data_IF_661568575892
#
_entry.id   IF_661568575892
#
_cell.length_a   1.000
_cell.length_b   1.000
_cell.length_c   1.000
_cell.angle_alpha   90.00
_cell.angle_beta   90.00
_cell.angle_gamma   90.00
#
_symmetry.space_group_name_H-M   'P 1'
#
loop_
_entity.id
_entity.type
_entity.pdbx_description
1 polymer ?
#
# COMPACT_ATOMS: atom_id res chain seq x y z
N UNK A 1 -10.53 14.52 13.65
CA UNK A 1 -9.80 13.49 13.36
C UNK A 1 -8.59 13.56 13.28
N UNK A 2 -7.60 13.16 14.49
CA UNK A 2 -6.56 13.49 15.44
C UNK A 2 -5.36 12.22 14.05
N UNK A 3 -5.04 13.03 12.81
CA UNK A 3 -3.94 11.50 11.87
C UNK A 3 -2.72 11.71 12.81
N UNK A 4 -2.81 10.47 13.51
CA UNK A 4 -1.59 10.00 13.99
C UNK A 4 -0.47 8.81 13.23
N UNK A 5 0.57 9.67 12.82
CA UNK A 5 1.81 9.24 12.09
C UNK A 5 2.91 9.19 12.90
N UNK A 6 2.53 9.37 14.38
CA UNK A 6 3.70 8.60 15.26
C UNK A 6 4.50 7.53 15.43
N UNK A 7 5.28 6.99 15.77
CA UNK A 7 5.76 5.92 15.92
C UNK A 7 4.38 4.82 16.91
N UNK A 8 4.05 3.72 15.95
CA UNK A 8 2.78 2.94 16.88
C UNK A 8 1.30 3.60 16.23
N UNK A 9 1.40 4.27 15.34
CA UNK A 9 0.06 4.28 14.48
C UNK A 9 0.56 3.59 13.71
N UNK A 10 -0.57 2.93 13.33
CA UNK A 10 -0.71 1.80 12.35
C UNK A 10 -0.35 2.26 10.66
N UNK A 11 0.52 2.46 10.55
CA UNK A 11 1.07 3.21 8.89
C UNK A 11 1.92 2.17 8.06
N UNK A 12 0.34 1.80 7.75
CA UNK A 12 1.06 0.27 7.08
C UNK A 12 1.29 0.82 5.44
N UNK A 13 1.92 -0.03 5.06
CA UNK A 13 1.86 -0.31 3.43
C UNK A 13 0.60 -1.22 2.75
N UNK A 14 -0.06 -1.02 2.27
CA UNK A 14 -1.31 -1.65 1.66
C UNK A 14 -0.95 -2.29 0.61
N UNK A 15 -0.11 -2.02 -0.16
CA UNK A 15 0.69 -2.62 -1.19
C UNK A 15 2.23 -1.53 -1.79
N UNK A 16 3.12 -2.52 -2.66
CA UNK A 16 4.34 -2.30 -2.72
C UNK A 16 4.33 -2.65 -3.81
N UNK A 17 4.53 -2.19 -5.11
CA UNK A 17 4.94 -2.61 -6.68
C UNK A 17 6.61 -2.52 -6.76
N UNK A 18 7.28 -3.61 -6.98
CA UNK A 18 8.65 -3.21 -7.40
C UNK A 18 8.80 -3.65 -9.09
N UNK A 19 8.55 -2.38 -10.14
CA UNK A 19 9.44 -2.56 -11.35
C UNK A 19 10.73 -2.08 -11.54
N UNK A 20 11.42 -2.76 -12.14
CA UNK A 20 12.98 -3.04 -12.24
C UNK A 20 13.48 -3.04 -10.78
N UNK A 21 13.41 -3.54 -9.72
CA UNK A 21 14.06 -3.71 -8.91
C UNK A 21 14.68 -5.30 -8.86
N UNK A 22 15.86 -5.47 -8.95
CA UNK A 22 16.88 -6.80 -8.58
C UNK A 22 17.80 -6.31 -6.99
N UNK A 23 18.24 -7.62 -6.82
CA UNK A 23 19.28 -8.02 -5.37
C UNK A 23 18.91 -7.30 -4.28
N UNK A 24 19.96 -6.68 -4.11
CA UNK A 24 19.76 -6.19 -2.59
C UNK A 24 18.89 -5.11 -1.35
N UNK A 25 18.30 -4.25 -2.65
CA UNK A 25 17.70 -3.42 -2.51
C UNK A 25 16.15 -3.81 -2.39
N UNK A 26 15.76 -4.60 -2.28
CA UNK A 26 14.54 -5.35 -2.28
C UNK A 26 14.67 -5.91 -0.21
N UNK A 27 15.64 -5.87 0.17
CA UNK A 27 15.79 -6.01 2.00
C UNK A 27 15.29 -4.51 2.30
N UNK A 28 15.28 -3.08 1.74
CA UNK A 28 15.40 -2.14 2.27
C UNK A 28 13.39 -1.82 2.35
N UNK A 29 13.02 -2.16 1.11
CA UNK A 29 11.57 -2.33 0.72
C UNK A 29 11.13 -3.14 1.84
N UNK A 30 11.25 -4.58 2.52
CA UNK A 30 10.91 -5.64 3.10
C UNK A 30 11.01 -4.78 4.37
N UNK A 31 12.04 -4.14 4.96
CA UNK A 31 12.33 -3.58 6.45
C UNK A 31 10.85 -2.36 6.68
N UNK A 32 11.55 -1.30 5.61
CA UNK A 32 10.01 -0.10 5.23
C UNK A 32 8.69 -1.47 5.23
N UNK A 33 8.11 -1.97 4.61
CA UNK A 33 6.71 -2.54 5.04
C UNK A 33 6.44 -3.18 6.28
N UNK A 34 7.85 -3.83 6.85
CA UNK A 34 7.99 -4.78 8.48
C UNK A 34 7.76 -3.25 9.44
N UNK A 35 8.43 -2.44 9.24
CA UNK A 35 8.43 -1.16 10.14
C UNK A 35 7.88 -0.22 9.93
N UNK A 36 7.10 0.18 9.16
CA UNK A 36 6.01 1.34 8.86
C UNK A 36 6.85 2.30 7.89
N UNK A 37 5.71 3.47 7.35
CA UNK A 37 6.62 4.39 6.70
C UNK A 37 7.54 5.51 7.42
N UNK A 38 6.83 5.42 8.79
CA UNK A 38 7.39 6.29 9.59
C UNK A 38 8.71 6.01 9.62
N UNK A 39 9.53 5.23 9.72
CA UNK A 39 11.24 4.30 9.85
C UNK A 39 11.96 5.49 8.86
N UNK A 40 11.33 5.80 7.31
CA UNK A 40 11.57 6.63 6.52
C UNK A 40 11.59 7.92 6.54
N UNK A 41 12.52 8.75 7.23
CA UNK A 41 12.42 9.81 7.89
C UNK A 41 11.64 11.23 6.41
N UNK A 42 12.28 11.01 5.72
CA UNK A 42 11.69 11.47 4.14
C UNK A 42 10.55 11.64 3.90
N UNK A 43 9.62 10.24 3.65
CA UNK A 43 8.70 10.12 3.87
C UNK A 43 7.11 10.15 4.68
N UNK A 44 8.19 10.18 6.51
CA UNK A 44 7.59 10.42 7.20
C UNK A 44 7.07 12.37 6.97
N UNK A 45 8.49 13.21 6.65
CA UNK A 45 8.40 14.38 6.44
C UNK A 45 7.36 14.71 5.11
N UNK A 46 7.26 13.86 3.74
CA UNK A 46 6.62 14.11 3.17
C UNK A 46 4.91 13.79 3.10
N UNK A 47 4.45 12.48 4.40
CA UNK A 47 3.24 12.14 4.84
C UNK A 47 2.57 13.83 5.80
N UNK A 48 3.67 14.51 6.09
CA UNK A 48 2.99 15.45 6.66
C UNK A 48 2.63 16.81 5.93
N UNK A 49 3.32 16.55 4.89
CA UNK A 49 3.01 18.04 4.11
C UNK A 49 1.58 18.44 3.07
N UNK A 50 1.08 16.91 3.29
CA UNK A 50 -0.94 16.61 2.39
C UNK A 50 -1.49 16.36 3.47
N UNK A 51 -2.91 17.42 3.11
CA UNK A 51 -4.05 16.88 4.35
C UNK A 51 -5.29 17.17 3.52
N UNK A 52 -5.31 17.75 2.23
CA UNK A 52 -6.77 17.37 1.58
C UNK A 52 -6.53 16.34 0.46
N UNK A 53 -7.71 15.61 0.08
CA UNK A 53 -7.66 14.91 -1.19
C UNK A 53 -6.94 15.43 -2.31
N UNK A 54 -6.43 14.27 -3.15
CA UNK A 54 -6.08 14.80 -4.52
C UNK A 54 -4.94 15.41 -4.62
N UNK A 55 -4.62 16.47 -3.59
CA UNK A 55 -3.29 17.17 -3.62
C UNK A 55 -1.75 16.32 -3.52
N UNK A 56 -1.55 16.60 -4.72
CA UNK A 56 -0.04 15.77 -5.25
C UNK A 56 1.19 16.71 -4.71
N UNK A 57 2.02 15.94 -3.70
CA UNK A 57 3.21 16.82 -3.30
C UNK A 57 4.30 15.99 -4.06
N UNK A 58 4.97 16.68 -4.16
CA UNK A 58 6.46 16.34 -4.89
C UNK A 58 7.90 17.19 -4.25
N UNK A 59 8.36 15.98 -3.85
CA UNK A 59 9.69 16.93 -2.88
C UNK A 59 10.80 15.85 -3.26
N UNK A 60 12.16 16.53 -3.40
CA UNK A 60 13.82 15.93 -3.32
C UNK A 60 14.09 15.58 -1.70
N UNK A 61 14.74 14.51 -1.46
CA UNK A 61 15.03 13.99 -0.10
C UNK A 61 15.68 15.27 0.89
N UNK A 62 16.42 15.98 0.22
CA UNK A 62 16.73 17.55 0.83
C UNK A 62 15.84 18.67 1.28
N UNK A 63 15.16 18.24 0.43
CA UNK A 63 13.70 19.34 0.35
C UNK A 63 12.92 19.32 2.12
N UNK A 64 13.05 17.74 1.80
CA UNK A 64 12.25 16.84 3.19
C UNK A 64 13.55 16.79 4.46
N UNK A 65 14.59 16.30 4.39
CA UNK A 65 15.37 16.42 5.50
C UNK A 65 16.80 16.30 5.13
N UNK A 66 17.44 17.25 6.27
CA UNK A 66 18.26 17.72 5.93
C UNK A 66 19.47 16.20 6.17
N UNK A 67 21.02 16.51 5.53
CA UNK A 67 21.34 15.44 5.34
C UNK A 67 22.39 15.13 6.56
N UNK A 68 22.67 15.12 7.60
CA UNK A 68 22.86 14.69 9.52
C UNK A 68 21.99 13.68 9.27
N UNK A 69 20.58 14.72 9.49
CA UNK A 69 19.72 13.92 9.90
C UNK A 69 19.05 12.37 9.22
N UNK A 70 18.92 12.92 7.95
CA UNK A 70 18.54 11.75 6.83
C UNK A 70 19.89 10.36 6.77
N UNK A 71 21.74 10.50 6.94
CA UNK A 71 22.60 9.71 7.10
C UNK A 71 22.81 8.92 8.60
N UNK A 72 22.01 9.34 9.75
CA UNK A 72 22.24 9.42 10.91
C UNK A 72 20.72 8.29 10.96
N UNK A 73 19.52 8.23 10.09
CA UNK A 73 18.39 7.71 10.04
C UNK A 73 18.97 6.23 10.55
N UNK A 74 18.72 5.14 11.56
CA UNK A 74 18.81 3.77 11.86
C UNK A 74 18.27 3.16 10.21
N UNK A 75 17.23 3.38 9.64
CA UNK A 75 16.53 2.69 8.68
C UNK A 75 17.53 2.60 7.28
N UNK A 76 17.88 4.34 7.31
CA UNK A 76 18.95 4.67 6.12
C UNK A 76 20.61 3.97 6.32
N UNK A 77 20.94 4.06 7.64
CA UNK A 77 22.26 3.25 7.77
C UNK A 77 21.80 1.54 7.91
N UNK A 78 20.85 1.34 8.18
CA UNK A 78 20.71 -0.65 8.25
C UNK A 78 20.27 -0.87 7.32
N UNK A 79 19.54 -0.42 6.21
CA UNK A 79 18.50 -0.96 4.62
C UNK A 79 18.92 -0.45 4.24
N UNK A 80 18.83 0.94 4.23
CA UNK A 80 19.25 1.77 2.49
C UNK A 80 20.71 2.08 1.88
N UNK A 81 21.29 2.10 2.92
CA UNK A 81 22.93 2.15 2.66
C UNK A 81 24.10 1.00 2.07
N UNK A 82 22.86 -0.20 2.39
CA UNK A 82 23.82 -1.46 2.38
C UNK A 82 23.29 -2.36 0.77
N UNK A 83 22.60 -1.53 0.15
CA UNK A 83 21.45 -1.40 -1.24
C UNK A 83 22.66 -0.83 -2.02
N UNK A 84 23.00 0.06 -1.82
CA UNK A 84 24.12 1.39 -3.02
C UNK A 84 23.37 2.26 -3.50
N UNK A 85 21.98 2.64 -2.84
CA UNK A 85 20.99 3.49 -3.12
C UNK A 85 21.39 4.68 -2.30
N UNK A 86 21.48 5.54 -2.49
CA UNK A 86 22.04 7.17 -1.69
C UNK A 86 20.62 8.18 -1.93
N UNK A 87 20.61 8.91 -3.21
CA UNK A 87 19.73 9.99 -3.27
C UNK A 87 18.49 9.64 -3.81
N UNK A 88 17.08 10.68 -3.52
CA UNK A 88 16.19 10.06 -3.76
C UNK A 88 14.82 11.64 -4.16
N UNK A 89 14.06 11.09 -4.75
CA UNK A 89 12.88 12.20 -5.12
C UNK A 89 11.46 11.35 -5.39
N UNK A 90 10.66 11.95 -4.20
CA UNK A 90 9.38 11.34 -3.89
C UNK A 90 8.37 12.27 -3.97
N UNK A 91 6.72 11.25 -4.90
CA UNK A 91 5.64 12.17 -4.54
C UNK A 91 4.22 11.66 -3.91
N UNK A 92 3.91 11.89 -3.40
CA UNK A 92 2.80 11.37 -2.61
C UNK A 92 1.58 12.20 -3.08
N UNK A 93 0.03 11.34 -3.20
CA UNK A 93 -1.22 11.68 -3.03
C UNK A 93 -1.97 11.18 -2.63
N UNK A 94 -2.68 12.22 -1.65
CA UNK A 94 -3.38 12.04 -0.74
C UNK A 94 -4.88 11.21 -1.09
N UNK A 95 -5.61 9.87 -1.15
CA UNK A 95 -6.69 9.75 -2.17
C UNK A 95 -7.89 10.37 -1.05
N UNK A 96 -9.12 10.04 -1.85
CA UNK A 96 -10.25 10.47 -1.04
C UNK A 96 -10.90 9.31 -0.20
N UNK A 97 -10.13 8.17 0.06
CA UNK A 97 -10.51 7.25 1.16
C UNK A 97 -9.76 8.01 2.16
N UNK A 98 -10.39 7.97 3.26
CA UNK A 98 -9.67 8.03 4.43
C UNK A 98 -8.36 7.88 5.08
N UNK A 99 -7.32 8.17 5.43
CA UNK A 99 -6.19 7.76 5.99
C UNK A 99 -5.16 6.79 4.78
N UNK A 100 -5.50 6.91 3.63
CA UNK A 100 -4.94 6.41 2.22
C UNK A 100 -3.93 7.56 1.39
N UNK A 101 -2.71 7.17 1.69
CA UNK A 101 -1.44 8.15 0.67
C UNK A 101 -1.21 7.01 -0.41
N UNK A 102 -1.00 7.70 -1.52
CA UNK A 102 -0.14 6.57 -2.50
C UNK A 102 1.12 7.31 -2.89
N UNK A 103 1.93 6.85 -2.93
CA UNK A 103 3.52 7.41 -2.95
C UNK A 103 4.01 6.33 -4.18
N UNK A 104 5.15 7.74 -5.08
CA UNK A 104 6.35 6.86 -5.44
C UNK A 104 7.55 7.47 -5.33
N UNK A 105 8.37 6.82 -5.01
CA UNK A 105 9.79 7.28 -4.45
C UNK A 105 11.11 6.30 -5.82
N UNK A 106 11.90 7.39 -6.02
CA UNK A 106 12.99 6.85 -7.04
C UNK A 106 14.27 7.31 -6.63
N UNK A 107 15.25 6.73 -6.06
CA UNK A 107 16.46 6.48 -5.93
C UNK A 107 16.90 6.60 -6.86
N UNK A 108 18.64 7.02 -6.59
CA UNK A 108 19.87 7.17 -7.70
C UNK A 108 20.56 6.39 -6.72
N UNK A 109 21.43 5.30 -7.16
CA UNK A 109 22.81 4.85 -6.77
C UNK A 109 24.16 5.98 -5.97
N UNK A 110 24.55 5.67 -4.83
CA UNK A 110 25.46 6.24 -4.81
C UNK A 110 26.44 6.81 -5.56
N UNK A 111 27.10 8.19 -5.43
CA UNK A 111 28.01 9.05 -6.57
C UNK A 111 27.32 9.16 -8.10
N UNK A 112 26.08 9.11 -7.98
CA UNK A 112 25.46 9.38 -9.35
C UNK A 112 24.95 10.89 -9.22
N UNK A 113 24.68 11.32 -10.09
CA UNK A 113 24.02 13.38 -10.19
C UNK A 113 22.68 13.05 -9.20
N UNK A 114 22.79 14.33 -8.30
CA UNK A 114 22.08 14.45 -7.70
C UNK A 114 20.68 14.93 -8.10
N UNK A 115 19.29 14.34 -7.60
CA UNK A 115 18.17 15.15 -8.30
C UNK A 115 17.84 16.37 -7.76
N UNK A 116 17.47 16.80 -9.39
CA UNK A 116 16.92 18.40 -9.47
C UNK A 116 15.76 18.80 -10.03
N UNK A 117 15.55 20.43 -9.82
CA UNK A 117 14.40 20.57 -10.18
C UNK A 117 13.63 20.47 -11.31
N UNK A 118 14.36 19.82 -12.69
CA UNK A 118 13.66 18.88 -13.37
C UNK A 118 12.86 17.43 -13.52
N UNK A 119 13.91 16.99 -12.51
CA UNK A 119 13.50 15.41 -12.31
C UNK A 119 12.23 15.36 -11.00
N UNK A 120 12.37 16.71 -10.37
CA UNK A 120 11.34 16.41 -9.06
C UNK A 120 10.09 17.20 -10.74
N UNK A 121 10.31 18.22 -11.40
CA UNK A 121 8.75 18.61 -12.17
C UNK A 121 8.62 17.27 -12.69
N UNK A 122 9.31 16.51 -13.61
CA UNK A 122 9.24 14.97 -14.55
C UNK A 122 8.23 14.27 -13.45
N UNK A 123 8.45 13.95 -12.24
CA UNK A 123 7.95 13.16 -11.18
C UNK A 123 6.56 13.67 -10.91
N UNK A 124 6.38 14.64 -10.79
CA UNK A 124 5.18 15.46 -10.53
C UNK A 124 4.35 15.34 -11.45
N UNK A 125 4.59 15.51 -12.74
CA UNK A 125 3.76 15.07 -13.98
C UNK A 125 3.33 14.03 -14.17
N UNK A 126 4.56 13.50 -13.69
CA UNK A 126 4.19 11.70 -13.85
C UNK A 126 3.00 11.01 -13.00
N UNK A 127 2.75 11.77 -11.86
CA UNK A 127 2.23 11.37 -10.98
C UNK A 127 0.95 11.29 -11.07
N UNK A 128 0.38 13.17 -11.51
CA UNK A 128 -0.43 13.18 -11.53
C UNK A 128 -0.99 12.84 -13.04
N UNK A 129 -0.86 12.55 -13.83
CA UNK A 129 -1.26 12.03 -14.84
C UNK A 129 -1.89 10.15 -14.48
N UNK A 130 -0.45 9.70 -14.00
CA UNK A 130 -0.66 8.41 -13.27
C UNK A 130 -1.86 8.23 -12.39
N UNK A 131 -2.79 9.01 -12.02
CA UNK A 131 -3.96 9.44 -11.11
C UNK A 131 -4.94 8.40 -10.93
N UNK A 132 -5.30 7.49 -12.58
CA UNK A 132 -5.84 6.44 -13.14
C UNK A 132 -5.15 5.31 -12.92
N UNK A 133 -3.71 4.93 -12.58
CA UNK A 133 -2.95 3.66 -12.45
C UNK A 133 -2.61 3.36 -10.94
N UNK A 134 -2.60 4.34 -10.13
CA UNK A 134 -2.41 4.12 -9.01
C UNK A 134 -3.53 3.93 -7.81
N UNK A 135 -4.85 3.68 -8.56
CA UNK A 135 -5.59 3.15 -8.16
C UNK A 135 -6.06 1.66 -6.72
N UNK A 136 -6.44 1.92 -5.70
CA UNK A 136 -6.45 0.65 -5.23
C UNK A 136 -5.71 -0.09 -5.31
N UNK A 137 -5.41 -1.17 -4.65
CA UNK A 137 -4.88 -2.55 -4.71
C UNK A 137 -6.04 -3.21 -5.01
N UNK A 138 -6.18 -3.67 -7.07
CA UNK A 138 -7.24 -4.09 -7.17
C UNK A 138 -7.81 -3.16 -8.37
N UNK A 139 -7.48 -1.77 -8.61
CA UNK A 139 -8.03 -0.85 -9.63
C UNK A 139 -7.06 -0.89 -10.96
N UNK A 140 -5.78 -1.53 -11.01
CA UNK A 140 -5.21 -1.85 -12.37
C UNK A 140 -6.38 -1.81 -12.81
N UNK A 141 -6.80 -0.84 -14.42
CA UNK A 141 -7.34 -0.43 -15.63
C UNK A 141 -6.86 -2.27 -16.05
N UNK A 142 -6.59 -3.12 -15.55
CA UNK A 142 -6.41 -4.59 -16.07
C UNK A 142 -7.53 -5.29 -15.09
N UNK A 143 -8.47 -5.82 -15.05
CA UNK A 143 -9.12 -6.84 -14.22
C UNK A 143 -9.98 -6.89 -13.21
N UNK A 144 -10.72 -5.59 -12.88
CA UNK A 144 -11.85 -5.50 -12.65
C UNK A 144 -12.54 -6.42 -13.57
N UNK A 145 -13.44 -7.49 -13.05
CA UNK A 145 -14.84 -7.74 -13.88
C UNK A 145 -15.81 -7.12 -13.86
N UNK A 146 -15.74 -6.07 -13.45
CA UNK A 146 -16.77 -4.96 -13.10
C UNK A 146 -16.31 -3.87 -14.13
N UNK A 147 -14.93 -3.55 -14.54
CA UNK A 147 -14.48 -2.34 -15.21
C UNK A 147 -14.81 -2.56 -16.66
N UNK A 148 -14.96 -3.54 -16.77
CA UNK A 148 -15.31 -4.21 -18.20
C UNK A 148 -16.79 -4.20 -18.30
N UNK A 149 -17.95 -4.33 -17.37
CA UNK A 149 -19.12 -4.43 -17.49
C UNK A 149 -19.82 -3.66 -18.21
N UNK A 150 -20.54 -4.43 -18.97
CA UNK A 150 -21.50 -2.91 -20.39
C UNK A 150 -22.16 -2.32 -19.16
N UNK A 151 -22.51 -1.46 -19.39
CA UNK A 151 -23.44 0.05 -18.85
C UNK A 151 -24.68 -1.20 -17.76
N UNK A 152 -25.60 -1.83 -18.56
CA UNK A 152 -26.46 -2.40 -17.93
C UNK A 152 -26.62 -3.84 -17.27
N UNK A 153 -25.38 -3.99 -17.62
CA UNK A 153 -24.29 -5.51 -16.45
C UNK A 153 -24.19 -4.80 -15.14
N UNK A 154 -23.54 -3.55 -15.47
CA UNK A 154 -23.17 -3.10 -13.59
C UNK A 154 -24.60 -2.56 -13.09
N UNK A 155 -25.25 -1.88 -14.05
CA UNK A 155 -26.59 -1.73 -13.11
C UNK A 155 -27.57 -3.01 -12.85
N UNK A 156 -27.42 -3.69 -13.41
CA UNK A 156 -28.17 -5.54 -12.60
C UNK A 156 -27.26 -5.88 -11.53
N UNK A 157 -26.13 -5.54 -11.43
CA UNK A 157 -24.78 -5.81 -10.33
C UNK A 157 -25.22 -5.13 -9.13
N UNK A 158 -25.13 -3.75 -9.14
CA UNK A 158 -25.87 -2.95 -8.07
C UNK A 158 -26.80 -2.94 -7.54
N UNK A 159 -28.51 -3.63 -8.67
CA UNK A 159 -29.20 -3.48 -8.15
C UNK A 159 -29.80 -5.29 -7.27
N UNK A 160 -28.83 -6.01 -8.08
CA UNK A 160 -28.36 -7.46 -7.18
C UNK A 160 -28.02 -7.43 -5.51
N UNK A 161 -26.50 -6.02 -5.58
CA UNK A 161 -25.94 -6.07 -4.03
C UNK A 161 -27.16 -5.93 -2.98
N UNK A 162 -28.45 -5.02 -3.85
CA UNK A 162 -29.09 -3.99 -2.89
C UNK A 162 -30.13 -5.36 -2.70
N UNK A 163 -29.91 -6.59 -3.03
CA UNK A 163 -30.83 -7.68 -2.53
C UNK A 163 -32.06 -7.75 -3.82
N UNK A 164 -32.32 -6.84 -4.54
CA UNK A 164 -33.10 -7.01 -5.31
C UNK A 164 -33.50 -8.56 -6.25
N UNK A 165 -34.98 -8.98 -6.28
CA UNK A 165 -35.16 -10.02 -7.23
C UNK A 165 -34.87 -9.58 -8.65
N UNK A 166 -35.13 -11.02 -9.59
CA UNK A 166 -35.26 -10.30 -11.01
C UNK A 166 -36.61 -9.12 -11.30
N UNK A 167 -37.59 -9.74 -10.35
CA UNK A 167 -38.62 -8.97 -10.98
C UNK A 167 -38.82 -7.76 -10.47
N UNK A 168 -38.16 -7.12 -9.43
CA UNK A 168 -38.00 -5.79 -9.01
C UNK A 168 -36.68 -5.38 -9.94
N UNK A 169 -36.02 -5.87 -10.37
CA UNK A 169 -34.63 -4.92 -11.34
C UNK A 169 -35.40 -5.20 -12.89
N UNK A 170 -36.11 -5.59 -13.01
CA UNK A 170 -36.80 -5.62 -14.30
C UNK A 170 -37.82 -4.98 -14.33
N UNK A 171 -38.51 -4.50 -13.50
CA UNK A 171 -39.14 -3.06 -13.36
C UNK A 171 -38.55 -1.65 -13.32
N UNK A 172 -37.23 -1.86 -12.42
CA UNK A 172 -36.28 -0.54 -11.45
C UNK A 172 -35.93 -0.34 -13.21
N UNK A 173 -35.19 -1.21 -14.48
CA UNK A 173 -34.58 -0.69 -15.42
C UNK A 173 -35.51 -0.67 -16.67
N UNK A 174 -36.51 -1.22 -16.37
CA UNK A 174 -37.33 -0.82 -17.65
C UNK A 174 -36.91 -1.86 -19.03
N UNK A 175 -36.74 -3.14 -18.36
CA UNK A 175 -36.45 -4.12 -19.23
C UNK A 175 -37.26 -5.46 -18.95
N UNK A 176 -37.66 -6.27 -19.83
CA UNK A 176 -38.41 -8.05 -19.62
C UNK A 176 -37.24 -8.61 -18.13
N UNK A 177 -38.17 -10.05 -17.37
CA UNK A 177 -37.53 -10.18 -16.53
C UNK A 177 -36.23 -11.36 -17.30
N UNK A 178 -36.40 -11.76 -18.44
CA UNK A 178 -35.25 -12.70 -19.32
C UNK A 178 -34.20 -11.95 -19.66
N UNK A 179 -34.26 -10.35 -19.82
CA UNK A 179 -33.14 -10.00 -20.13
C UNK A 179 -32.37 -9.49 -18.92
N UNK A 180 -33.27 -9.19 -17.72
CA UNK A 180 -32.07 -9.57 -16.65
C UNK A 180 -31.68 -11.21 -16.16
N UNK A 181 -32.35 -11.93 -16.39
CA UNK A 181 -31.66 -13.08 -16.59
C UNK A 181 -30.46 -13.36 -17.25
N UNK A 182 -29.94 -12.79 -18.34
CA UNK A 182 -29.38 -12.96 -19.03
C UNK A 182 -28.06 -12.05 -18.94
N UNK A 183 -28.08 -10.96 -17.79
CA UNK A 183 -27.30 -10.23 -17.74
C UNK A 183 -26.81 -10.79 -16.12
N UNK A 184 -27.47 -11.48 -15.57
CA UNK A 184 -26.77 -12.07 -14.03
C UNK A 184 -26.61 -13.19 -14.64
N UNK A 185 -26.78 -14.26 -15.79
CA UNK A 185 -25.74 -15.49 -16.14
C UNK A 185 -24.32 -14.69 -16.67
N UNK A 186 -24.62 -13.47 -17.74
CA UNK A 186 -23.13 -12.91 -17.72
C UNK A 186 -22.09 -12.56 -16.97
N UNK A 187 -22.76 -11.92 -15.77
CA UNK A 187 -22.45 -11.94 -14.49
C UNK A 187 -21.66 -12.78 -13.84
N UNK A 188 -22.49 -14.16 -13.39
CA UNK A 188 -21.92 -15.09 -13.50
C UNK A 188 -20.64 -15.73 -13.84
N UNK A 189 -21.02 -15.46 -15.31
CA UNK A 189 -19.17 -16.02 -16.50
C UNK A 189 -18.35 -15.68 -15.77
N UNK A 190 -18.98 -14.47 -15.70
CA UNK A 190 -17.42 -13.36 -15.78
C UNK A 190 -16.98 -13.21 -14.33
N UNK A 191 -17.84 -13.53 -13.06
CA UNK A 191 -17.13 -13.59 -11.82
C UNK A 191 -16.55 -15.24 -11.78
N UNK A 192 -16.92 -15.87 -12.24
CA UNK A 192 -16.50 -17.28 -12.31
C UNK A 192 -17.49 -17.87 -11.24
N UNK A 193 -18.68 -17.94 -11.12
CA UNK A 193 -19.56 -17.97 -10.00
C UNK A 193 -20.58 -18.91 -10.52
N UNK A 194 -21.90 -20.08 -9.66
CA UNK A 194 -22.41 -20.28 -9.87
C UNK A 194 -23.50 -19.74 -9.55
N UNK A 195 -23.81 -19.10 -8.94
CA UNK A 195 -25.05 -19.01 -7.85
C UNK A 195 -25.45 -17.21 -7.25
N UNK A 196 -25.93 -16.80 -7.14
CA UNK A 196 -26.27 -15.49 -6.83
C UNK A 196 -25.62 -15.37 -5.40
N UNK A 197 -25.63 -16.15 -4.75
CA UNK A 197 -24.80 -15.89 -3.16
C UNK A 197 -23.57 -15.59 -3.32
N UNK A 198 -22.73 -16.80 -4.34
CA UNK A 198 -21.32 -16.36 -4.26
C UNK A 198 -20.74 -15.17 -5.02
N UNK A 199 -21.67 -14.87 -6.02
CA UNK A 199 -21.86 -13.64 -6.41
C UNK A 199 -21.35 -12.34 -5.59
N UNK A 200 -22.80 -12.29 -4.26
CA UNK A 200 -22.87 -10.96 -3.78
C UNK A 200 -21.88 -11.67 -2.72
N UNK A 201 -21.32 -12.94 -2.11
CA UNK A 201 -19.97 -13.21 -1.27
C UNK A 201 -18.67 -12.64 -2.12
N UNK A 202 -18.31 -13.31 -2.93
CA UNK A 202 -17.10 -12.62 -3.87
C UNK A 202 -17.59 -11.09 -3.97
N UNK A 203 -18.70 -10.67 -4.47
CA UNK A 203 -18.06 -8.87 -4.39
C UNK A 203 -17.76 -8.41 -3.00
N UNK A 204 -18.87 -8.74 -1.83
CA UNK A 204 -18.30 -7.95 -0.59
C UNK A 204 -17.18 -8.32 0.20
N UNK A 205 -16.61 -9.34 -0.05
CA UNK A 205 -15.42 -10.15 0.55
C UNK A 205 -14.00 -9.47 -0.04
N UNK A 206 -14.51 -8.54 -0.89
CA UNK A 206 -13.44 -7.75 -1.91
C UNK A 206 -13.47 -6.17 -0.76
N UNK A 207 -14.68 -5.93 -0.26
CA UNK A 207 -14.59 -4.45 0.44
C UNK A 207 -14.80 -4.74 1.80
N UNK A 208 -14.61 -5.86 2.35
CA UNK A 208 -13.42 -6.25 3.81
C UNK A 208 -12.34 -6.33 3.97
N UNK A 209 -11.97 -5.37 4.45
CA UNK A 209 -10.14 -5.58 4.76
C UNK A 209 -9.99 -6.99 5.53
N UNK A 210 -9.54 -7.86 5.75
CA UNK A 210 -8.98 -9.56 6.05
C UNK A 210 -8.61 -8.82 7.20
N UNK A 211 -9.67 -9.27 8.55
CA UNK A 211 -9.16 -9.19 9.78
C UNK A 211 -9.72 -11.09 9.76
N UNK A 212 -8.06 -11.40 10.36
CA UNK A 212 -7.64 -12.68 10.93
C UNK A 212 -8.21 -14.24 10.21
N UNK A 213 -7.60 -14.50 9.80
CA UNK A 213 -6.84 -16.13 9.77
C UNK A 213 -5.52 -16.20 10.42
N UNK A 214 -6.03 -16.57 11.87
CA UNK A 214 -4.66 -17.12 12.28
C UNK A 214 -4.75 -18.82 12.66
N UNK A 215 -3.59 -19.48 12.31
CA UNK A 215 -3.11 -20.64 13.03
C UNK A 215 -1.70 -21.07 12.89
N UNK A 216 -1.01 -21.34 13.68
CA UNK A 216 -1.41 -21.96 15.27
C UNK A 216 -0.32 -21.81 16.16
N UNK A 217 -0.71 -21.82 17.51
CA UNK A 217 0.10 -21.95 18.62
C UNK A 217 1.00 -22.16 18.45
N UNK A 218 2.78 -21.64 18.69
CA UNK A 218 3.84 -21.32 18.86
C UNK A 218 4.12 -21.89 20.05
N UNK A 219 4.44 -23.29 20.82
CA UNK A 219 4.88 -23.63 21.98
C UNK A 219 6.64 -23.16 21.59
N UNK A 220 6.23 -22.34 23.14
CA UNK A 220 8.18 -21.63 23.36
C UNK A 220 9.08 -22.72 24.27
N UNK A 221 9.77 -23.11 23.80
CA UNK A 221 10.98 -24.05 24.80
C UNK A 221 11.37 -22.90 25.88
N UNK A 222 11.44 -24.10 27.14
CA UNK A 222 11.51 -22.76 27.97
C UNK A 222 13.63 -22.80 28.17
N UNK A 223 14.11 -21.68 28.13
CA UNK A 223 15.58 -21.95 27.86
C UNK A 223 16.09 -20.81 28.81
N UNK A 224 16.56 -21.97 30.09
CA UNK A 224 17.70 -21.56 30.74
C UNK A 224 18.01 -19.88 31.11
N UNK A 225 17.96 -20.18 32.67
CA UNK A 225 18.55 -18.51 33.31
C UNK A 225 20.00 -18.35 32.92
N UNK A 226 20.86 -17.29 33.12
CA UNK A 226 21.98 -17.41 32.89
C UNK A 226 23.06 -17.21 34.17
N UNK A 227 23.83 -17.89 34.02
CA UNK A 227 24.74 -18.54 35.22
C UNK A 227 25.85 -16.70 35.60
N UNK A 228 25.65 -16.39 36.97
CA UNK A 228 26.42 -15.33 37.16
C UNK A 228 27.70 -15.83 37.31
N UNK A 229 28.80 -15.31 36.80
CA UNK A 229 30.22 -15.46 36.66
C UNK A 229 30.55 -14.96 38.13
N UNK A 230 31.58 -15.24 39.16
CA UNK A 230 32.01 -15.00 40.35
C UNK A 230 33.15 -13.77 39.37
N UNK A 231 33.57 -12.68 40.24
CA UNK A 231 34.54 -11.75 40.26
C UNK A 231 35.72 -12.73 41.14
N UNK A 232 36.97 -13.07 40.35
CA UNK A 232 38.07 -13.40 41.20
C UNK A 232 38.85 -11.65 40.96
N UNK A 233 39.00 -10.88 42.36
CA UNK A 233 39.98 -10.09 42.21
C UNK A 233 41.11 -10.80 42.76
N UNK A 234 42.21 -10.02 41.50
CA UNK A 234 43.54 -10.11 41.78
C UNK A 234 43.84 -9.26 42.26
N UNK A 235 44.72 -9.07 43.05
CA UNK A 235 45.50 -8.18 44.43
C UNK A 235 47.19 -8.38 43.71
N UNK A 236 47.45 -7.43 43.26
CA UNK A 236 48.80 -6.51 42.43
C UNK A 236 50.36 -7.08 43.42
N UNK A 237 51.17 -6.64 42.55
CA UNK A 237 52.64 -7.60 42.50
C UNK A 237 53.65 -7.22 43.60
N UNK A 238 54.36 -7.51 43.93
CA UNK A 238 55.93 -7.13 44.54
C UNK A 238 56.95 -8.68 43.79
#
# INVERSE_FOLDING_TARGET
MERDFRPGGHVGFTEIVLEGWSGSAVSALKALRRMGSACNPAIRSLMERGSEPGTIVTAMRRELVEDWSWYGAPYVEHYLRPTGLDDSVYSSQWSELPGVVRGIGIYRERGGRPFDAADRELLHLFHAECGAMFGPPGSSKVGTPSGGLAPRERQTLELLLQGLGDKQIAARLGISRFTVNQYTKTLYRRFGVQSRAALIAQVLARDEPEATTALPSRQVPPDGQPKLARASDGQEPC
#
